data_IF_017223624650
#
_entry.id   IF_017223624650
#
_cell.length_a   1.000
_cell.length_b   1.000
_cell.length_c   1.000
_cell.angle_alpha   90.00
_cell.angle_beta   90.00
_cell.angle_gamma   90.00
#
_symmetry.space_group_name_H-M   'P 1'
#
loop_
_entity.id
_entity.type
_entity.pdbx_description
1 polymer ?
#
# COMPACT_ATOMS: atom_id res chain seq x y z
N UNK A 1 21.51 9.74 -15.45
CA UNK A 1 21.55 8.56 -13.72
C UNK A 1 20.53 9.08 -12.94
N UNK A 2 20.33 8.86 -12.17
CA UNK A 2 19.42 8.77 -11.00
C UNK A 2 19.93 9.80 -9.89
N UNK A 3 19.20 10.79 -9.50
CA UNK A 3 19.98 11.39 -8.48
C UNK A 3 20.33 10.55 -7.09
N UNK A 4 21.53 10.97 -6.73
CA UNK A 4 21.62 10.37 -5.30
C UNK A 4 21.35 10.99 -4.04
N UNK A 5 20.64 10.28 -3.38
CA UNK A 5 19.75 10.87 -2.27
C UNK A 5 20.92 11.15 -1.12
N UNK A 6 21.84 10.33 -1.07
CA UNK A 6 23.28 10.65 0.07
C UNK A 6 23.60 12.06 -0.21
N UNK A 7 24.00 12.42 -1.51
CA UNK A 7 24.42 13.82 -2.12
C UNK A 7 23.48 14.55 -1.96
N UNK A 8 22.14 14.72 -2.31
CA UNK A 8 21.05 15.75 -1.91
C UNK A 8 20.97 15.95 -0.20
N UNK A 9 21.17 15.26 0.36
CA UNK A 9 21.19 15.24 1.82
C UNK A 9 22.43 15.92 2.52
N UNK A 10 23.33 15.89 2.35
CA UNK A 10 25.03 15.91 2.62
C UNK A 10 24.92 17.36 2.36
N UNK A 11 24.07 17.81 1.12
CA UNK A 11 24.26 19.24 0.75
C UNK A 11 23.10 20.01 1.20
N UNK A 12 21.85 19.79 1.43
CA UNK A 12 21.27 20.13 2.05
C UNK A 12 21.51 20.37 3.56
N UNK A 13 21.91 19.68 4.27
CA UNK A 13 22.62 19.35 5.31
C UNK A 13 23.98 20.99 5.75
N UNK A 14 24.82 20.80 4.71
CA UNK A 14 25.91 22.06 4.44
C UNK A 14 25.27 23.21 4.15
N UNK A 15 24.60 23.80 3.89
CA UNK A 15 23.82 24.38 3.73
C UNK A 15 22.70 24.76 4.81
N UNK A 16 22.21 24.35 5.54
CA UNK A 16 21.67 24.47 6.38
C UNK A 16 22.87 24.91 8.71
N UNK A 17 23.58 23.93 7.88
CA UNK A 17 24.90 24.43 8.85
C UNK A 17 25.69 25.54 8.92
N UNK A 18 25.89 25.56 7.71
CA UNK A 18 26.75 27.18 7.63
C UNK A 18 26.57 28.28 8.34
N UNK A 19 24.87 28.69 8.31
CA UNK A 19 23.73 29.39 8.52
C UNK A 19 23.68 29.64 10.12
N UNK A 20 23.90 28.56 10.57
CA UNK A 20 23.31 27.98 12.06
C UNK A 20 21.78 27.59 12.43
N UNK A 21 21.31 27.75 11.31
CA UNK A 21 19.50 27.45 11.79
C UNK A 21 19.19 26.40 11.71
N UNK A 22 19.95 25.52 12.20
CA UNK A 22 19.15 23.93 12.71
C UNK A 22 19.50 22.53 11.65
N UNK A 23 19.15 21.51 11.90
CA UNK A 23 19.24 20.84 11.73
C UNK A 23 18.09 19.31 11.43
N UNK A 24 17.71 19.16 10.22
CA UNK A 24 17.20 18.86 9.79
C UNK A 24 17.41 16.86 9.94
N UNK A 25 16.34 16.47 10.59
CA UNK A 25 16.32 14.77 11.02
C UNK A 25 16.02 14.25 9.58
N UNK A 26 16.83 12.40 9.44
CA UNK A 26 16.68 11.80 8.47
C UNK A 26 14.85 11.69 8.16
N UNK A 27 14.27 11.58 8.84
CA UNK A 27 12.62 11.37 8.28
C UNK A 27 12.02 12.62 8.02
N UNK A 28 12.51 13.60 8.61
CA UNK A 28 11.95 15.06 8.14
C UNK A 28 12.64 15.48 6.24
N UNK A 29 13.50 14.92 6.24
CA UNK A 29 14.16 14.70 4.76
C UNK A 29 13.91 13.62 4.26
N UNK A 30 13.28 12.87 4.08
CA UNK A 30 12.65 11.79 3.48
C UNK A 30 11.18 11.93 3.01
N UNK A 31 10.67 12.62 3.87
CA UNK A 31 9.10 13.20 3.88
C UNK A 31 9.42 14.30 2.92
N UNK A 32 10.23 15.33 3.03
CA UNK A 32 10.40 16.83 1.98
C UNK A 32 10.84 15.89 0.93
N UNK A 33 12.12 15.30 1.05
CA UNK A 33 12.33 14.76 -0.69
C UNK A 33 11.13 13.76 -1.38
N UNK A 34 10.68 13.11 -0.73
CA UNK A 34 9.41 12.45 -1.51
C UNK A 34 8.30 13.03 -1.98
N UNK A 35 7.97 14.41 -1.20
CA UNK A 35 7.28 15.66 -1.71
C UNK A 35 7.94 16.19 -2.78
N UNK A 36 9.03 16.78 -2.91
CA UNK A 36 9.98 17.26 -3.63
C UNK A 36 9.60 16.05 -5.26
N UNK A 37 9.80 15.17 -5.42
CA UNK A 37 9.68 14.22 -6.13
C UNK A 37 8.54 14.04 -7.07
N UNK A 38 7.56 14.11 -6.07
CA UNK A 38 6.16 13.91 -6.95
C UNK A 38 5.85 15.42 -7.60
N UNK A 39 6.39 16.88 -6.59
CA UNK A 39 6.13 18.15 -7.12
C UNK A 39 6.71 18.17 -8.89
N UNK A 40 7.94 17.91 -8.93
CA UNK A 40 8.80 17.79 -9.80
C UNK A 40 8.51 16.40 -11.22
N UNK A 41 7.30 15.44 -10.38
CA UNK A 41 6.87 14.88 -11.82
C UNK A 41 5.75 15.16 -11.65
N UNK A 42 5.08 15.86 -11.21
CA UNK A 42 3.62 16.32 -11.50
C UNK A 42 3.89 17.75 -12.47
N UNK A 43 4.68 18.15 -12.56
CA UNK A 43 5.44 19.55 -13.15
C UNK A 43 5.48 19.41 -14.68
N UNK A 44 6.58 18.29 -14.85
CA UNK A 44 6.13 17.53 -16.42
C UNK A 44 4.96 17.34 -16.75
N UNK A 45 3.69 16.75 -16.32
CA UNK A 45 2.72 17.08 -17.41
C UNK A 45 2.30 17.97 -17.37
N UNK A 46 2.13 19.59 -16.57
CA UNK A 46 1.68 20.78 -16.30
C UNK A 46 2.30 21.36 -18.02
N UNK A 47 4.01 20.99 -18.07
CA UNK A 47 4.96 21.61 -19.05
C UNK A 47 4.27 20.75 -20.01
N UNK A 48 4.21 19.66 -20.57
CA UNK A 48 3.80 18.89 -21.16
C UNK A 48 2.25 19.36 -21.84
N UNK A 49 1.62 19.71 -21.05
CA UNK A 49 0.19 20.12 -21.67
C UNK A 49 0.38 21.71 -21.99
N UNK A 50 1.21 22.18 -21.32
CA UNK A 50 1.43 23.83 -22.10
C UNK A 50 2.02 23.72 -23.28
N UNK A 51 3.09 23.04 -23.53
CA UNK A 51 3.59 22.78 -24.90
C UNK A 51 2.51 22.12 -26.19
N UNK A 52 1.99 21.47 -25.70
CA UNK A 52 0.69 20.77 -26.59
C UNK A 52 -0.25 22.10 -27.19
N UNK A 53 -0.58 23.16 -26.48
CA UNK A 53 -1.45 24.81 -26.51
C UNK A 53 -0.36 25.63 -27.45
N UNK A 54 0.60 25.36 -27.23
CA UNK A 54 1.66 26.70 -28.22
C UNK A 54 1.59 26.10 -29.78
N UNK A 55 1.21 27.12 -30.45
CA UNK A 55 1.41 26.67 -31.85
C UNK A 55 3.17 26.17 -32.51
N UNK A 56 2.98 25.29 -33.03
CA UNK A 56 4.28 24.26 -33.59
C UNK A 56 4.79 25.33 -34.06
N UNK A 57 5.61 26.42 -34.48
CA UNK A 57 5.76 27.58 -35.04
C UNK A 57 7.54 27.74 -35.34
N UNK A 58 8.26 26.72 -34.19
CA UNK A 58 9.65 26.85 -34.09
C UNK A 58 10.62 25.39 -34.08
N UNK A 59 11.44 25.08 -34.78
CA UNK A 59 12.80 24.24 -34.31
C UNK A 59 12.71 23.68 -32.97
N UNK A 60 13.16 24.35 -31.42
CA UNK A 60 12.96 24.66 -30.26
C UNK A 60 12.10 24.15 -29.98
N UNK A 61 10.84 23.98 -30.64
CA UNK A 61 9.24 23.50 -30.20
C UNK A 61 9.69 21.73 -29.72
N UNK A 62 9.97 21.10 -30.86
CA UNK A 62 10.78 19.59 -31.01
C UNK A 62 11.37 19.10 -29.96
N UNK A 63 12.21 20.51 -29.54
CA UNK A 63 13.27 19.89 -28.59
C UNK A 63 12.85 20.02 -27.13
N UNK A 64 11.93 20.72 -26.83
CA UNK A 64 11.69 20.66 -25.82
C UNK A 64 10.45 19.50 -25.16
N UNK A 65 9.52 19.65 -26.39
CA UNK A 65 8.81 18.27 -25.84
C UNK A 65 9.41 16.73 -26.37
N UNK A 66 10.55 16.59 -26.83
CA UNK A 66 11.71 15.49 -26.44
C UNK A 66 11.91 15.59 -25.42
N UNK A 67 12.40 16.48 -24.59
CA UNK A 67 13.15 16.70 -23.29
C UNK A 67 12.05 16.25 -22.81
N UNK A 68 10.96 16.90 -22.41
CA UNK A 68 9.74 16.21 -21.42
C UNK A 68 9.50 14.70 -21.53
N UNK A 69 9.60 14.53 -22.76
CA UNK A 69 9.02 12.89 -22.92
C UNK A 69 10.37 12.11 -22.52
N UNK A 70 11.08 12.47 -22.74
CA UNK A 70 12.68 12.07 -21.62
C UNK A 70 12.55 11.67 -20.27
N UNK A 71 11.76 12.90 -19.53
CA UNK A 71 11.70 13.06 -18.44
C UNK A 71 10.75 12.11 -18.38
N UNK A 72 9.17 11.82 -18.97
CA UNK A 72 8.34 10.97 -18.35
C UNK A 72 8.79 9.65 -18.54
N UNK A 73 9.98 9.40 -19.76
CA UNK A 73 9.89 7.94 -20.13
C UNK A 73 10.31 7.16 -19.39
N UNK A 74 11.11 7.76 -18.32
CA UNK A 74 11.79 6.82 -16.84
C UNK A 74 10.50 6.09 -16.44
N UNK A 75 9.19 6.87 -15.84
CA UNK A 75 7.95 6.42 -15.73
C UNK A 75 6.97 5.18 -16.53
N UNK A 76 7.36 5.44 -17.58
CA UNK A 76 6.73 4.52 -18.65
C UNK A 76 7.04 3.19 -18.19
N UNK A 77 6.03 2.24 -17.95
CA UNK A 77 6.19 0.50 -17.58
C UNK A 77 5.02 0.00 -18.32
N UNK A 78 5.25 -1.21 -18.70
CA UNK A 78 4.46 -2.16 -18.95
C UNK A 78 4.67 -3.32 -17.76
N UNK A 79 3.14 -4.09 -17.42
CA UNK A 79 2.76 -4.66 -16.34
C UNK A 79 1.39 -5.42 -16.60
N UNK A 80 1.36 -6.69 -16.24
CA UNK A 80 -0.04 -7.54 -16.29
C UNK A 80 -0.75 -7.31 -15.46
N UNK A 81 -1.79 -7.07 -15.00
CA UNK A 81 -2.72 -6.78 -14.10
C UNK A 81 -3.22 -7.98 -13.22
N UNK A 82 -3.85 -7.69 -12.16
CA UNK A 82 -4.61 -9.00 -11.65
C UNK A 82 -5.64 -9.19 -11.86
N UNK A 83 -5.96 -10.30 -12.28
CA UNK A 83 -7.36 -10.65 -13.37
C UNK A 83 -8.07 -11.19 -11.39
N UNK A 84 -9.57 -10.11 -11.21
CA UNK A 84 -10.67 -10.54 -10.29
C UNK A 84 -11.84 -11.66 -11.17
N UNK A 85 -11.35 -12.60 -11.13
CA UNK A 85 -13.41 -13.49 -11.61
C UNK A 85 -14.11 -13.14 -11.08
N UNK A 86 -15.28 -13.56 -11.76
CA UNK A 86 -16.69 -13.49 -11.56
C UNK A 86 -16.39 -14.59 -10.51
N UNK A 87 -17.53 -14.48 -8.91
CA UNK A 87 -17.51 -15.58 -8.27
C UNK A 87 -16.52 -15.51 -7.03
N UNK A 88 -15.36 -14.22 -7.48
CA UNK A 88 -14.77 -13.74 -6.29
C UNK A 88 -15.53 -13.16 -5.29
N UNK A 89 -15.34 -13.61 -3.93
CA UNK A 89 -15.83 -13.82 -2.42
C UNK A 89 -15.02 -11.93 -1.78
N UNK A 90 -16.19 -11.35 -1.85
CA UNK A 90 -15.93 -9.77 -1.15
C UNK A 90 -16.51 -9.92 0.41
N UNK A 91 -17.74 -10.68 0.64
CA UNK A 91 -17.32 -11.09 2.68
C UNK A 91 -18.04 -12.72 2.70
N UNK A 92 -17.73 -12.64 4.20
CA UNK A 92 -18.17 -14.05 4.62
C UNK A 92 -18.76 -13.49 5.74
N UNK A 93 -19.30 -14.27 6.59
CA UNK A 93 -19.67 -14.64 7.86
C UNK A 93 -19.44 -15.89 8.51
N UNK A 94 -18.94 -16.02 9.34
CA UNK A 94 -18.40 -17.30 10.65
C UNK A 94 -19.92 -17.50 10.72
N UNK A 95 -20.29 -19.22 10.46
CA UNK A 95 -21.42 -20.02 10.62
C UNK A 95 -21.10 -20.86 11.43
N UNK A 96 -19.99 -21.70 12.02
CA UNK A 96 -19.58 -22.66 12.76
C UNK A 96 -18.06 -22.14 13.02
N UNK A 97 -17.43 -21.77 14.28
CA UNK A 97 -16.57 -21.71 14.27
C UNK A 97 -15.45 -22.71 14.72
N UNK A 98 -16.04 -23.88 14.59
CA UNK A 98 -15.49 -25.79 14.90
C UNK A 98 -14.34 -25.47 15.98
N UNK A 99 -13.25 -26.18 16.15
CA UNK A 99 -12.26 -26.37 17.38
C UNK A 99 -10.95 -26.97 16.66
N UNK A 100 -10.38 -26.53 17.28
CA UNK A 100 -9.00 -26.64 17.36
C UNK A 100 -8.19 -25.84 16.26
N UNK A 101 -8.77 -24.86 16.36
CA UNK A 101 -8.09 -23.73 15.21
C UNK A 101 -7.09 -22.84 16.34
N UNK A 102 -6.19 -22.17 15.67
CA UNK A 102 -5.08 -21.13 15.70
C UNK A 102 -5.31 -20.10 14.50
N UNK A 103 -5.02 -18.94 15.01
CA UNK A 103 -4.94 -17.89 14.41
C UNK A 103 -3.84 -17.76 13.29
N UNK A 104 -3.94 -17.62 12.02
CA UNK A 104 -3.45 -17.87 11.03
C UNK A 104 -4.25 -17.32 10.28
N UNK A 105 -2.80 -17.02 8.93
CA UNK A 105 -3.37 -16.28 7.82
C UNK A 105 -2.87 -17.30 6.67
N UNK A 106 -3.71 -16.81 5.52
CA UNK A 106 -3.99 -17.56 4.01
C UNK A 106 -4.20 -19.13 4.33
N UNK A 107 -5.09 -19.41 5.25
CA UNK A 107 -6.15 -20.80 5.32
C UNK A 107 -7.46 -20.92 4.35
N UNK A 108 -6.95 -22.04 3.67
CA UNK A 108 -7.91 -22.32 2.55
C UNK A 108 -8.98 -22.64 3.27
N UNK A 109 -10.40 -21.78 2.40
CA UNK A 109 -11.50 -22.03 2.66
C UNK A 109 -12.04 -22.60 1.43
N UNK A 110 -12.62 -24.14 1.68
CA UNK A 110 -12.98 -24.84 0.54
C UNK A 110 -14.73 -25.12 0.39
N UNK A 111 -15.28 -24.95 -1.14
CA UNK A 111 -16.48 -25.47 -1.72
C UNK A 111 -16.46 -25.90 -3.31
N UNK A 112 -16.66 -26.52 -3.37
CA UNK A 112 -16.93 -27.05 -4.94
C UNK A 112 -18.54 -26.37 -5.42
N UNK A 113 -18.53 -25.39 -6.96
CA UNK A 113 -17.55 -25.27 -7.51
C UNK A 113 -16.39 -24.33 -7.46
N UNK A 114 -16.71 -23.68 -6.81
CA UNK A 114 -15.40 -22.71 -6.05
C UNK A 114 -14.30 -22.59 -5.94
N UNK A 115 -12.77 -22.08 -5.98
CA UNK A 115 -11.34 -22.07 -5.54
C UNK A 115 -10.91 -21.16 -5.25
N UNK A 116 -9.59 -21.47 -4.71
CA UNK A 116 -8.61 -20.22 -4.48
C UNK A 116 -8.92 -18.97 -3.43
N UNK A 117 -9.93 -19.50 -2.78
CA UNK A 117 -10.76 -18.55 -1.38
C UNK A 117 -9.70 -19.16 -0.25
N UNK A 118 -8.92 -17.98 0.40
CA UNK A 118 -8.15 -18.20 1.44
C UNK A 118 -9.06 -16.69 2.10
N UNK A 119 -8.68 -17.20 4.04
CA UNK A 119 -8.83 -16.23 4.68
C UNK A 119 -8.14 -16.45 6.29
N UNK A 120 -7.82 -15.07 6.30
CA UNK A 120 -7.30 -15.11 7.90
C UNK A 120 -8.21 -15.71 9.14
N UNK A 121 -7.46 -16.45 10.27
CA UNK A 121 -8.63 -17.19 10.89
C UNK A 121 -8.29 -15.96 12.41
N UNK A 122 -9.39 -15.52 13.20
CA UNK A 122 -9.35 -15.39 14.15
C UNK A 122 -9.61 -16.03 15.65
N UNK A 123 -8.99 -16.25 16.11
CA UNK A 123 -9.61 -17.37 17.40
C UNK A 123 -9.69 -16.40 18.18
N UNK A 124 -10.91 -16.61 19.53
CA UNK A 124 -10.34 -16.12 21.02
C UNK A 124 -9.52 -16.37 22.03
N UNK A 125 -8.49 -15.70 22.44
CA UNK A 125 -7.98 -16.77 23.41
C UNK A 125 -8.85 -16.55 24.74
N UNK A 126 -9.49 -17.73 24.89
CA UNK A 126 -10.56 -17.12 25.89
C UNK A 126 -9.84 -17.26 27.51
N UNK A 127 -9.33 -17.66 28.38
CA UNK A 127 -8.61 -17.97 29.31
C UNK A 127 -7.29 -17.66 29.37
N UNK A 128 -6.59 -16.52 30.08
CA UNK A 128 -5.18 -16.66 30.65
C UNK A 128 -5.55 -17.15 32.12
N UNK A 129 -4.24 -16.90 32.83
CA UNK A 129 -4.03 -17.23 34.22
C UNK A 129 -2.73 -15.69 34.33
N UNK A 130 -2.95 -14.82 35.07
CA UNK A 130 -1.63 -14.01 35.61
C UNK A 130 -0.76 -15.02 36.87
N UNK A 131 0.21 -15.41 35.95
CA UNK A 131 0.77 -16.81 36.57
C UNK A 131 2.06 -15.53 37.85
N UNK A 132 2.46 -14.64 37.22
CA UNK A 132 3.41 -13.64 38.02
C UNK A 132 2.63 -11.91 37.66
N UNK A 133 2.27 -11.53 39.02
CA UNK A 133 1.75 -10.40 39.09
C UNK A 133 2.70 -8.95 38.38
N UNK A 134 3.76 -9.43 38.66
CA UNK A 134 5.36 -8.62 38.44
C UNK A 134 4.76 -7.20 39.10
N UNK A 135 5.70 -6.68 39.02
CA UNK A 135 5.62 -5.03 39.92
C UNK A 135 6.25 -3.85 39.10
N UNK A 136 5.65 -2.11 39.58
CA UNK A 136 6.16 -0.81 38.94
C UNK A 136 4.87 -1.25 37.38
N UNK A 137 4.67 -1.51 36.97
CA UNK A 137 3.18 -1.63 35.80
C UNK A 137 2.45 -0.29 36.24
N UNK A 138 1.74 0.36 35.03
CA UNK A 138 0.61 1.30 35.11
C UNK A 138 -0.22 1.18 34.34
N UNK A 139 -1.99 1.49 34.36
CA UNK A 139 -2.65 0.67 33.78
C UNK A 139 -2.69 1.38 32.13
N UNK A 140 -2.54 0.49 31.38
CA UNK A 140 -2.13 0.96 30.14
C UNK A 140 -3.17 -0.01 29.03
N UNK A 141 -3.11 0.49 27.76
CA UNK A 141 -3.82 0.06 26.46
C UNK A 141 -2.84 -0.35 25.60
N UNK A 142 -2.66 -1.49 24.88
CA UNK A 142 -2.17 -1.99 23.76
C UNK A 142 -0.81 -2.29 23.68
N UNK A 143 -0.20 -2.95 25.74
CA UNK A 143 1.00 -3.24 25.70
C UNK A 143 1.53 -4.36 24.92
N UNK A 144 2.33 -4.67 24.20
CA UNK A 144 3.46 -5.58 23.66
C UNK A 144 3.76 -6.60 24.60
N UNK A 145 3.66 -7.85 24.55
CA UNK A 145 4.15 -8.76 24.95
C UNK A 145 5.32 -9.82 24.43
N UNK A 146 5.96 -10.39 24.98
CA UNK A 146 6.99 -11.25 24.51
C UNK A 146 7.12 -12.91 25.13
N UNK A 147 7.61 -13.76 24.07
CA UNK A 147 7.77 -14.83 23.82
C UNK A 147 7.41 -16.02 23.29
N UNK A 148 6.87 -17.14 23.04
CA UNK A 148 5.85 -17.72 21.93
C UNK A 148 5.30 -17.46 21.26
N UNK A 149 5.14 -17.51 19.96
CA UNK A 149 4.01 -16.71 19.32
C UNK A 149 4.17 -15.20 19.23
N UNK A 150 3.44 -14.46 17.84
CA UNK A 150 3.94 -12.86 17.80
C UNK A 150 2.26 -12.42 17.76
N UNK A 151 2.88 -10.64 18.30
CA UNK A 151 1.73 -9.57 18.29
C UNK A 151 0.22 -9.58 19.35
N UNK A 152 0.92 -10.32 19.96
CA UNK A 152 -0.26 -10.27 21.35
C UNK A 152 -0.01 -9.33 21.74
N UNK A 153 -1.23 -8.57 22.27
CA UNK A 153 -0.89 -7.19 22.80
C UNK A 153 -2.00 -7.18 24.08
N UNK A 154 -2.08 -6.51 25.17
CA UNK A 154 -2.92 -6.85 26.13
C UNK A 154 -3.46 -5.33 26.63
N UNK A 155 -4.15 -5.17 27.59
CA UNK A 155 -4.49 -3.92 28.29
C UNK A 155 -4.43 -3.83 29.64
N UNK A 156 -3.46 -3.59 30.30
CA UNK A 156 -2.89 -3.36 31.85
C UNK A 156 -4.66 -2.78 32.45
N UNK A 157 -6.02 -3.32 33.17
CA UNK A 157 -6.78 -2.60 32.95
C UNK A 157 -6.96 -2.49 35.03
N UNK A 158 -6.18 -3.02 35.71
CA UNK A 158 -6.12 -2.87 37.22
C UNK A 158 -4.81 -3.11 37.75
N UNK A 159 -4.14 -2.22 38.33
CA UNK A 159 -3.26 -2.65 39.71
C UNK A 159 -3.35 -2.38 40.95
N UNK A 160 -2.17 -2.98 41.97
CA UNK A 160 -2.25 -2.83 43.42
C UNK A 160 -1.30 -1.49 43.27
N UNK A 161 -1.57 -0.88 44.51
CA UNK A 161 -0.58 0.01 45.40
C UNK A 161 1.22 -0.52 44.84
N UNK A 162 1.49 -1.55 44.55
CA UNK A 162 3.11 -1.66 44.42
C UNK A 162 3.30 -1.87 42.91
N UNK A 163 2.28 -1.43 42.13
CA UNK A 163 2.36 -1.99 40.41
C UNK A 163 2.06 -3.42 40.09
N UNK A 164 1.57 -4.13 40.66
CA UNK A 164 1.61 -5.70 41.05
C UNK A 164 0.05 -5.03 39.83
N UNK A 165 0.37 -6.46 38.52
CA UNK A 165 -1.41 -6.38 37.56
C UNK A 165 -1.83 -7.08 38.51
N UNK A 166 -3.66 -6.45 38.27
CA UNK A 166 -4.77 -7.48 39.35
C UNK A 166 -5.60 -7.71 38.13
N UNK A 167 -5.60 -6.65 37.03
CA UNK A 167 -6.87 -7.14 35.87
C UNK A 167 -6.24 -6.72 34.53
N UNK A 168 -6.18 -7.62 33.45
CA UNK A 168 -5.96 -7.62 32.35
C UNK A 168 -7.09 -7.94 31.08
N UNK A 169 -6.93 -7.13 29.94
CA UNK A 169 -7.78 -7.60 28.61
C UNK A 169 -6.65 -8.11 27.56
N UNK A 170 -6.92 -9.11 26.95
CA UNK A 170 -6.64 -9.23 25.54
C UNK A 170 -6.79 -8.08 24.55
N UNK A 171 -5.82 -6.94 24.16
CA UNK A 171 -6.01 -6.40 23.06
C UNK A 171 -6.13 -6.95 21.55
N UNK A 172 -5.34 -7.48 21.56
CA UNK A 172 -4.93 -8.27 20.08
C UNK A 172 -4.60 -9.55 20.50
N UNK A 173 -5.49 -10.84 20.15
CA UNK A 173 -4.74 -11.90 20.46
C UNK A 173 -3.83 -12.95 19.88
N UNK A 174 -3.05 -12.03 18.84
CA UNK A 174 -1.31 -12.50 17.75
C UNK A 174 -1.59 -13.65 16.95
N UNK A 175 -0.43 -13.82 16.63
CA UNK A 175 -0.46 -15.39 16.03
C UNK A 175 0.73 -16.22 16.74
N UNK A 176 0.35 -17.71 16.52
CA UNK A 176 1.58 -19.29 17.02
C UNK A 176 1.30 -19.65 18.49
N UNK A 177 0.40 -18.86 19.10
CA UNK A 177 0.29 -19.34 20.45
C UNK A 177 0.01 -20.75 21.06
N UNK A 178 0.14 -20.99 22.38
CA UNK A 178 -0.37 -22.87 21.75
C UNK A 178 -0.81 -22.60 23.83
N UNK A 179 -1.46 -23.99 24.38
CA UNK A 179 -2.42 -23.59 25.35
C UNK A 179 -0.90 -24.14 26.50
N UNK A 180 -0.79 -23.60 27.80
CA UNK A 180 0.76 -23.77 28.10
C UNK A 180 1.44 -22.76 28.15
N UNK A 181 1.47 -21.81 26.99
CA UNK A 181 2.77 -20.86 26.58
C UNK A 181 2.46 -19.79 27.82
N UNK A 182 3.63 -19.76 28.29
CA UNK A 182 4.55 -18.65 29.37
C UNK A 182 4.43 -17.39 28.68
N UNK A 183 4.09 -15.80 28.75
CA UNK A 183 3.98 -14.91 27.71
C UNK A 183 4.42 -13.69 28.94
N UNK A 184 5.58 -12.99 28.90
CA UNK A 184 6.10 -11.85 29.78
C UNK A 184 5.22 -10.44 28.96
N UNK A 185 4.95 -10.16 29.37
CA UNK A 185 4.70 -8.36 29.61
C UNK A 185 5.65 -7.12 29.66
N UNK A 186 5.64 -7.15 28.95
CA UNK A 186 6.45 -5.58 28.48
C UNK A 186 6.39 -4.15 29.14
N UNK A 187 7.38 -3.41 29.67
CA UNK A 187 7.25 -2.71 30.69
C UNK A 187 6.97 -3.21 32.59
N UNK A 188 6.82 -1.66 32.95
CA UNK A 188 7.25 -2.19 34.74
C UNK A 188 8.57 -2.83 34.72
N UNK A 189 8.62 -3.55 36.00
CA UNK A 189 10.06 -3.72 35.79
C UNK A 189 10.48 -5.95 35.19
N UNK A 190 9.65 -5.53 34.04
CA UNK A 190 9.48 -6.56 32.82
C UNK A 190 9.33 -8.53 33.68
N UNK A 191 8.54 -7.89 34.69
CA UNK A 191 8.33 -9.44 35.36
C UNK A 191 6.99 -10.23 35.36
N UNK A 192 6.01 -9.57 35.09
CA UNK A 192 4.60 -9.96 34.99
C UNK A 192 4.47 -11.21 33.95
N UNK A 193 3.99 -12.38 34.12
CA UNK A 193 3.52 -13.43 33.07
C UNK A 193 2.67 -13.88 32.83
N UNK A 194 1.92 -13.74 32.15
CA UNK A 194 0.69 -14.54 31.62
C UNK A 194 0.80 -15.84 30.99
N UNK A 195 0.51 -17.13 31.81
CA UNK A 195 0.09 -18.41 31.48
C UNK A 195 -1.45 -18.74 30.83
N UNK A 196 -1.36 -19.13 29.02
CA UNK A 196 -2.34 -19.25 28.19
C UNK A 196 -2.97 -20.68 29.01
N UNK A 197 -3.82 -20.57 29.75
CA UNK A 197 -4.79 -21.92 30.59
C UNK A 197 -5.60 -22.52 29.75
N UNK A 198 -6.21 -22.47 28.91
CA UNK A 198 -6.93 -23.00 28.08
C UNK A 198 -6.93 -21.90 26.86
N UNK A 199 -5.89 -22.37 25.41
CA UNK A 199 -7.01 -22.03 23.75
C UNK A 199 -8.06 -22.71 24.04
N UNK A 200 -9.92 -21.99 24.04
CA UNK A 200 -10.81 -22.99 24.62
C UNK A 200 -10.59 -23.26 22.75
N UNK A 201 -10.34 -24.41 22.80
CA UNK A 201 -10.68 -25.75 21.51
C UNK A 201 -11.05 -25.09 20.40
N UNK A 202 -9.33 -23.86 20.27
CA UNK A 202 -9.76 -22.68 19.08
C UNK A 202 -11.04 -22.66 18.08
N UNK A 203 -11.79 -22.22 18.77
CA UNK A 203 -12.88 -21.69 18.15
C UNK A 203 -13.02 -20.61 17.02
N UNK A 204 -12.75 -20.74 15.96
CA UNK A 204 -12.87 -19.20 15.42
C UNK A 204 -14.03 -18.00 15.51
N UNK A 205 -13.76 -16.67 15.52
CA UNK A 205 -14.51 -15.88 16.22
C UNK A 205 -14.84 -15.16 15.00
N UNK A 206 -13.77 -14.96 14.16
CA UNK A 206 -13.84 -13.85 12.78
C UNK A 206 -13.21 -14.39 11.75
N UNK A 207 -13.06 -14.22 10.39
CA UNK A 207 -12.38 -14.33 9.45
C UNK A 207 -12.18 -13.04 8.37
N UNK A 208 -10.96 -12.80 7.96
CA UNK A 208 -10.80 -11.79 7.00
C UNK A 208 -10.09 -12.47 5.85
N UNK A 209 -11.02 -12.09 4.70
CA UNK A 209 -10.85 -12.57 2.78
C UNK A 209 -9.13 -12.13 2.67
N UNK A 210 -7.97 -13.09 3.03
CA UNK A 210 -7.21 -12.62 2.44
C UNK A 210 -6.53 -13.37 0.84
N UNK A 211 -7.40 -13.79 0.08
CA UNK A 211 -7.99 -14.17 -1.12
C UNK A 211 -9.42 -14.59 -1.88
N UNK A 212 -10.04 -13.73 -2.52
CA UNK A 212 -11.38 -13.96 -2.44
C UNK A 212 -11.96 -15.00 -3.24
N UNK A 213 -11.09 -15.90 -4.25
CA UNK A 213 -11.01 -16.78 -5.00
C UNK A 213 -11.75 -16.81 -6.33
N UNK A 214 -12.56 -17.86 -7.17
CA UNK A 214 -12.98 -17.46 -8.33
C UNK A 214 -14.61 -18.39 -7.87
N UNK A 215 -15.22 -18.43 -9.16
CA UNK A 215 -16.32 -19.16 -8.93
C UNK A 215 -17.24 -19.45 -8.09
N UNK A 216 -17.16 -18.73 -6.99
CA UNK A 216 -18.21 -18.95 -5.93
C UNK A 216 -19.61 -18.33 -6.25
N UNK A 217 -20.65 -18.73 -5.48
CA UNK A 217 -21.75 -18.34 -5.24
C UNK A 217 -22.55 -17.62 -4.05
N UNK A 218 -23.21 -16.55 -3.88
CA UNK A 218 -23.53 -16.52 -2.74
C UNK A 218 -24.57 -17.32 -2.02
N UNK A 219 -24.75 -17.89 -0.71
CA UNK A 219 -25.10 -18.60 0.18
C UNK A 219 -24.42 -20.05 -0.02
N UNK A 220 -23.31 -19.63 -0.85
CA UNK A 220 -22.59 -21.11 -0.50
C UNK A 220 -21.43 -21.11 0.96
N UNK A 221 -21.39 -22.56 1.73
CA UNK A 221 -20.80 -22.47 2.83
C UNK A 221 -19.58 -23.37 2.71
N UNK A 222 -18.59 -22.53 2.70
CA UNK A 222 -17.35 -23.27 2.81
C UNK A 222 -16.65 -23.75 4.09
N UNK A 223 -15.71 -24.20 3.70
CA UNK A 223 -15.34 -25.52 5.21
C UNK A 223 -13.44 -24.68 5.09
N UNK A 224 -13.33 -24.25 6.11
CA UNK A 224 -11.85 -23.39 6.75
C UNK A 224 -11.27 -24.85 7.52
N UNK A 225 -9.65 -24.74 6.35
CA UNK A 225 -8.97 -26.50 6.35
C UNK A 225 -8.88 -25.63 8.10
N UNK A 226 -7.59 -27.04 8.35
CA UNK A 226 -7.51 -26.99 9.46
C UNK A 226 -8.18 -27.04 10.79
N UNK A 227 -7.55 -27.22 12.28
CA UNK A 227 -8.32 -27.63 13.31
C UNK A 227 -8.80 -28.87 13.15
N UNK A 228 -10.17 -28.95 13.68
CA UNK A 228 -10.96 -30.54 13.64
C UNK A 228 -11.53 -30.49 12.33
N UNK A 229 -11.61 -29.51 11.30
CA UNK A 229 -12.02 -29.27 9.86
C UNK A 229 -13.46 -29.44 9.76
N UNK A 230 -14.11 -28.38 11.05
CA UNK A 230 -15.25 -28.30 11.54
C UNK A 230 -16.09 -26.73 11.64
N UNK A 231 -15.01 -25.66 11.22
CA UNK A 231 -15.05 -24.25 11.07
C UNK A 231 -16.02 -24.24 9.50
N UNK A 232 -17.26 -23.55 9.68
CA UNK A 232 -17.45 -23.01 8.50
C UNK A 232 -17.46 -21.66 8.29
N UNK A 233 -17.73 -20.90 6.94
CA UNK A 233 -17.91 -19.43 7.10
C UNK A 233 -18.76 -19.70 5.67
N UNK A 234 -19.82 -18.82 5.36
CA UNK A 234 -21.08 -18.43 4.30
C UNK A 234 -20.25 -17.75 3.66
N UNK A 235 -20.49 -17.65 2.62
CA UNK A 235 -20.29 -16.49 0.97
C UNK A 235 -21.71 -15.66 1.39
N UNK A 236 -21.34 -14.44 1.74
CA UNK A 236 -22.47 -13.42 1.91
C UNK A 236 -22.48 -12.47 0.49
N UNK A 237 -21.69 -12.00 -0.03
CA UNK A 237 -21.49 -11.46 -1.04
C UNK A 237 -20.11 -11.92 -1.84
N UNK A 238 -20.54 -11.54 -3.76
CA UNK A 238 -19.42 -12.11 -4.40
C UNK A 238 -19.50 -11.20 -5.71
N UNK A 239 -18.15 -10.87 -6.06
CA UNK A 239 -18.36 -10.02 -7.24
C UNK A 239 -19.28 -10.82 -8.43
N UNK A 240 -19.67 -9.80 -9.19
CA UNK A 240 -20.60 -10.33 -10.36
C UNK A 240 -20.08 -10.29 -11.70
N UNK A 241 -18.97 -9.43 -12.24
CA UNK A 241 -18.45 -9.00 -13.41
C UNK A 241 -16.75 -9.23 -13.43
N UNK A 242 -16.19 -10.03 -14.39
CA UNK A 242 -14.63 -9.92 -14.47
C UNK A 242 -14.21 -8.65 -14.44
N UNK A 243 -13.20 -8.09 -14.16
CA UNK A 243 -12.39 -7.33 -14.20
C UNK A 243 -10.51 -7.29 -13.64
N UNK A 244 -10.27 -6.59 -14.22
CA UNK A 244 -8.95 -6.39 -13.71
C UNK A 244 -8.15 -5.34 -13.01
N UNK A 245 -7.44 -5.29 -11.85
CA UNK A 245 -6.96 -4.37 -11.12
C UNK A 245 -5.54 -4.20 -11.98
N UNK A 246 -5.33 -2.91 -11.88
CA UNK A 246 -3.96 -2.29 -12.46
C UNK A 246 -3.19 -2.15 -11.52
N UNK A 247 -1.43 -2.24 -12.06
CA UNK A 247 -0.58 -1.97 -10.62
C UNK A 247 -0.61 -0.92 -9.61
N UNK A 248 -0.63 -1.27 -8.24
CA UNK A 248 -1.23 -0.17 -7.16
C UNK A 248 -0.21 1.38 -7.65
N UNK A 249 1.21 1.20 -8.46
CA UNK A 249 1.97 2.58 -8.62
C UNK A 249 1.34 3.16 -9.62
N UNK A 250 0.14 2.58 -10.26
CA UNK A 250 -0.57 3.57 -11.57
C UNK A 250 -0.70 4.76 -11.50
N UNK A 251 -0.47 5.91 -12.37
CA UNK A 251 -0.94 7.21 -12.20
C UNK A 251 -1.11 7.44 -13.33
N UNK A 252 -1.22 7.18 -14.80
CA UNK A 252 -2.20 6.97 -16.10
C UNK A 252 -1.67 5.88 -16.69
N UNK A 253 -2.71 5.34 -17.54
CA UNK A 253 -2.85 4.65 -18.27
C UNK A 253 -3.01 4.96 -19.63
N UNK A 254 -1.59 4.46 -20.22
CA UNK A 254 -1.52 4.83 -21.65
C UNK A 254 -2.31 3.66 -22.79
N UNK A 255 -1.95 2.27 -23.04
CA UNK A 255 -2.41 1.28 -23.66
C UNK A 255 -2.72 0.35 -23.05
N UNK A 256 -3.81 -0.55 -23.16
CA UNK A 256 -4.18 -1.83 -22.88
C UNK A 256 -4.10 -2.92 -24.12
N UNK A 257 -3.33 -3.69 -24.07
CA UNK A 257 -2.94 -5.16 -25.17
C UNK A 257 -3.40 -5.82 -24.93
N UNK A 258 -4.08 -6.93 -25.72
CA UNK A 258 -4.42 -8.13 -25.62
C UNK A 258 -3.53 -8.75 -26.34
N UNK A 259 -2.94 -10.06 -25.82
CA UNK A 259 -2.14 -11.05 -26.27
C UNK A 259 -0.61 -10.31 -26.83
N UNK A 260 -0.32 -9.15 -26.22
CA UNK A 260 0.34 -8.48 -27.17
C UNK A 260 0.55 -7.82 -28.32
N UNK A 261 -0.15 -8.12 -29.28
CA UNK A 261 -0.93 -7.65 -30.57
C UNK A 261 -1.88 -7.22 -30.79
N UNK A 262 -3.11 -7.12 -30.12
CA UNK A 262 -4.33 -5.98 -29.83
C UNK A 262 -4.26 -5.12 -29.06
N UNK A 263 -4.59 -3.58 -29.47
CA UNK A 263 -4.40 -2.36 -28.50
C UNK A 263 -5.92 -2.63 -28.13
N UNK A 264 -6.74 -2.48 -27.27
CA UNK A 264 -7.93 -2.41 -26.92
C UNK A 264 -8.22 -1.19 -26.94
N UNK A 265 -9.58 -0.48 -27.74
CA UNK A 265 -9.93 0.96 -27.31
C UNK A 265 -10.59 1.16 -26.20
N UNK A 266 -10.35 1.82 -25.59
CA UNK A 266 -11.38 2.53 -24.36
C UNK A 266 -12.75 3.05 -24.65
N UNK A 267 -13.63 3.20 -23.75
CA UNK A 267 -14.91 3.42 -23.98
C UNK A 267 -15.49 3.82 -22.72
N UNK A 268 -16.67 4.55 -23.03
CA UNK A 268 -17.18 5.30 -22.01
C UNK A 268 -18.31 4.30 -21.60
N UNK A 269 -19.03 4.07 -20.27
CA UNK A 269 -19.95 3.15 -20.06
C UNK A 269 -20.99 3.65 -21.17
N UNK A 270 -21.75 4.58 -21.29
CA UNK A 270 -23.00 4.72 -22.38
C UNK A 270 -22.50 4.36 -24.01
N UNK A 271 -21.18 4.78 -24.29
CA UNK A 271 -20.92 3.95 -25.45
C UNK A 271 -20.19 2.52 -25.59
N UNK A 272 -20.33 1.65 -24.51
CA UNK A 272 -20.49 0.53 -24.04
C UNK A 272 -22.02 -0.05 -23.91
N UNK A 273 -22.75 0.62 -23.85
CA UNK A 273 -23.97 0.11 -23.91
C UNK A 273 -24.52 0.44 -25.06
N UNK A 274 -24.42 1.13 -25.76
CA UNK A 274 -24.83 1.55 -27.31
C UNK A 274 -24.25 0.79 -28.11
N UNK A 275 -22.70 0.35 -28.27
CA UNK A 275 -21.82 -0.56 -29.22
C UNK A 275 -22.73 -2.11 -28.47
N UNK A 276 -23.03 -2.01 -27.16
CA UNK A 276 -23.64 -3.54 -26.97
C UNK A 276 -25.04 -4.18 -27.74
N UNK A 277 -25.59 -3.18 -28.06
CA UNK A 277 -27.05 -2.85 -28.93
C UNK A 277 -27.33 -3.86 -30.49
N UNK A 278 -26.12 -3.79 -30.83
CA UNK A 278 -25.86 -4.00 -32.08
C UNK A 278 -25.26 -5.21 -32.44
N UNK A 279 -25.51 -6.46 -32.84
CA UNK A 279 -24.13 -8.00 -32.68
C UNK A 279 -23.48 -7.56 -34.01
N UNK A 280 -23.44 -6.26 -34.97
CA UNK A 280 -22.17 -5.88 -35.55
C UNK A 280 -21.12 -5.18 -35.02
N UNK A 281 -21.55 -4.45 -33.72
CA UNK A 281 -20.60 -3.35 -32.86
C UNK A 281 -20.22 -4.02 -31.99
N UNK A 282 -21.03 -5.11 -31.46
CA UNK A 282 -20.51 -5.76 -29.98
C UNK A 282 -19.22 -6.22 -30.39
N UNK A 283 -18.73 -5.91 -29.05
CA UNK A 283 -17.20 -6.06 -28.73
C UNK A 283 -16.58 -7.81 -29.39
N UNK A 284 -15.84 -7.90 -29.83
CA UNK A 284 -15.05 -9.19 -29.81
C UNK A 284 -13.84 -9.88 -29.60
N UNK A 285 -13.30 -10.81 -29.49
CA UNK A 285 -11.78 -11.14 -28.95
C UNK A 285 -10.94 -10.59 -30.13
N UNK A 286 -11.64 -9.98 -31.76
CA UNK A 286 -10.96 -9.60 -32.80
C UNK A 286 -10.60 -8.17 -32.27
N UNK A 287 -11.76 -7.56 -32.09
CA UNK A 287 -11.81 -6.00 -31.43
C UNK A 287 -12.33 -5.97 -30.10
N UNK A 288 -11.44 -5.96 -29.24
CA UNK A 288 -11.39 -5.84 -27.43
C UNK A 288 -11.72 -4.47 -27.38
N UNK A 289 -12.59 -4.42 -26.41
CA UNK A 289 -12.77 -2.62 -25.78
C UNK A 289 -12.47 -2.97 -24.33
N UNK A 290 -11.96 -1.49 -23.53
CA UNK A 290 -11.96 -1.39 -22.29
C UNK A 290 -12.35 -0.52 -21.65
N UNK A 291 -13.35 -0.43 -20.35
CA UNK A 291 -13.56 0.58 -19.30
C UNK A 291 -12.98 0.71 -18.26
N UNK A 292 -12.49 2.23 -18.13
CA UNK A 292 -11.86 2.49 -16.91
C UNK A 292 -12.45 3.15 -16.05
N UNK A 293 -12.57 2.35 -14.72
CA UNK A 293 -13.57 3.04 -13.59
C UNK A 293 -13.36 2.80 -12.36
N UNK A 294 -13.16 3.92 -11.28
CA UNK A 294 -13.04 3.65 -9.95
C UNK A 294 -14.42 2.80 -9.49
N UNK A 295 -13.89 1.82 -8.54
CA UNK A 295 -14.64 0.91 -7.88
C UNK A 295 -15.53 2.03 -7.04
N UNK A 296 -16.60 1.30 -6.78
CA UNK A 296 -17.73 2.11 -5.67
C UNK A 296 -17.19 2.27 -4.31
N UNK A 297 -17.15 2.91 -3.64
CA UNK A 297 -17.37 2.94 -2.26
C UNK A 297 -18.50 2.94 -2.27
N UNK A 298 -18.49 1.80 -1.14
CA UNK A 298 -19.49 0.38 -0.53
C UNK A 298 -19.38 -1.21 -1.04
N UNK A 299 -18.26 -1.42 -1.81
CA UNK A 299 -17.72 -2.91 -1.79
C UNK A 299 -17.14 -2.85 -1.09
N UNK A 300 -17.37 -3.74 0.31
CA UNK A 300 -15.90 -4.20 1.22
C UNK A 300 -15.77 -5.08 0.67
N UNK A 301 -14.57 -4.65 0.95
CA UNK A 301 -13.09 -5.75 0.91
C UNK A 301 -11.84 -5.07 0.28
N UNK A 302 -10.78 -5.75 0.10
CA UNK A 302 -9.30 -4.60 -0.41
C UNK A 302 -9.29 -4.40 -1.53
N UNK A 303 -10.38 -4.21 -2.59
CA UNK A 303 -10.17 -3.77 -3.45
C UNK A 303 -11.08 -2.34 -3.44
N UNK A 304 -11.64 -1.66 -2.39
CA UNK A 304 -12.63 -0.64 -2.14
C UNK A 304 -11.73 1.07 -2.32
N UNK A 305 -12.38 1.31 -3.53
CA UNK A 305 -11.54 2.78 -3.47
C UNK A 305 -10.31 2.32 -4.71
N UNK A 306 -9.93 1.19 -5.21
CA UNK A 306 -9.06 1.04 -6.40
C UNK A 306 -9.51 1.01 -8.04
N UNK A 307 -9.14 1.68 -8.78
CA UNK A 307 -9.48 1.66 -10.04
C UNK A 307 -9.74 0.24 -11.33
N UNK A 308 -10.93 0.06 -11.69
CA UNK A 308 -10.84 -0.97 -11.98
C UNK A 308 -11.29 -1.21 -13.71
N UNK A 309 -10.55 -1.85 -14.52
CA UNK A 309 -10.02 -2.02 -16.21
C UNK A 309 -11.29 -3.16 -15.86
N UNK A 310 -12.17 -2.96 -16.77
CA UNK A 310 -13.36 -4.05 -17.30
C UNK A 310 -13.05 -4.04 -18.76
N UNK A 311 -12.79 -5.82 -18.62
CA UNK A 311 -12.32 -5.60 -20.75
C UNK A 311 -13.41 -6.91 -21.07
N UNK A 312 -13.75 -6.42 -22.42
CA UNK A 312 -14.74 -6.89 -23.32
C UNK A 312 -14.78 -7.25 -24.68
N UNK A 313 -14.56 -8.49 -24.85
CA UNK A 313 -15.85 -9.26 -24.38
C UNK A 313 -15.25 -9.93 -22.72
N UNK A 314 -16.45 -10.36 -22.20
CA UNK A 314 -16.18 -10.64 -21.16
C UNK A 314 -15.79 -12.05 -20.76
N UNK A 315 -15.50 -12.58 -21.90
CA UNK A 315 -14.72 -14.23 -22.05
C UNK A 315 -13.07 -13.78 -21.67
N UNK A 316 -12.95 -12.74 -21.68
CA UNK A 316 -11.16 -12.54 -21.94
C UNK A 316 -11.03 -12.33 -20.27
N UNK A 317 -10.58 -13.22 -19.46
CA UNK A 317 -10.81 -13.47 -18.09
C UNK A 317 -9.27 -13.65 -17.67
N UNK A 318 -8.08 -14.24 -18.16
CA UNK A 318 -6.74 -14.48 -17.83
C UNK A 318 -5.73 -12.72 -17.59
N UNK A 319 -4.91 -13.16 -16.72
CA UNK A 319 -4.34 -11.98 -16.39
C UNK A 319 -3.13 -11.73 -17.55
N UNK A 320 -2.86 -13.14 -17.76
CA UNK A 320 -1.40 -13.12 -18.89
C UNK A 320 -2.04 -12.71 -20.23
N UNK A 321 -3.03 -12.70 -21.03
CA UNK A 321 -3.79 -12.04 -21.68
C UNK A 321 -3.54 -10.41 -22.22
N UNK A 322 -3.54 -9.86 -20.96
CA UNK A 322 -3.73 -8.53 -20.89
C UNK A 322 -2.20 -7.74 -20.30
N UNK A 323 -1.69 -7.25 -21.11
CA UNK A 323 -0.85 -6.05 -20.92
C UNK A 323 -1.12 -4.68 -20.87
N UNK A 324 -0.82 -4.21 -19.44
CA UNK A 324 -1.14 -2.17 -19.45
C UNK A 324 0.16 -1.38 -19.94
N UNK A 325 0.39 -0.57 -20.75
CA UNK A 325 1.38 0.30 -20.18
C UNK A 325 0.73 1.56 -19.92
N UNK A 326 1.64 2.05 -19.08
CA UNK A 326 0.89 2.79 -17.83
C UNK A 326 2.53 3.94 -17.70
N UNK A 327 1.94 4.96 -17.28
CA UNK A 327 3.07 5.97 -16.00
C UNK A 327 2.32 4.86 -14.99
N UNK A 328 3.48 5.07 -13.80
CA UNK A 328 3.82 4.93 -12.72
C UNK A 328 4.17 6.09 -11.80
N UNK A 329 3.70 6.44 -10.71
CA UNK A 329 3.96 7.16 -9.46
C UNK A 329 5.82 6.76 -9.34
N UNK A 330 6.33 7.86 -8.83
CA UNK A 330 7.58 7.42 -8.56
C UNK A 330 7.87 6.75 -7.08
N UNK A 331 8.93 6.06 -6.69
CA UNK A 331 8.74 5.39 -5.90
C UNK A 331 9.13 6.78 -4.37
N UNK A 332 8.61 5.93 -3.01
CA UNK A 332 9.52 7.13 -2.02
C UNK A 332 10.55 7.18 -1.85
N UNK A 333 11.07 8.34 -2.03
CA UNK A 333 12.38 8.57 -1.34
C UNK A 333 13.09 8.26 -0.36
N UNK A 334 14.04 7.67 0.09
CA UNK A 334 14.61 6.99 1.59
C UNK A 334 16.15 7.18 1.78
N UNK A 335 16.17 8.15 2.37
CA UNK A 335 17.94 8.14 2.84
C UNK A 335 17.90 7.19 4.10
N UNK A 336 18.27 5.72 3.41
CA UNK A 336 18.65 5.09 5.13
C UNK A 336 19.70 5.07 5.67
N UNK A 337 19.70 4.95 6.71
CA UNK A 337 20.46 4.80 7.93
C UNK A 337 20.72 3.89 9.39
N UNK A 338 21.88 3.50 9.72
CA UNK A 338 22.05 3.07 10.66
C UNK A 338 22.37 3.64 12.10
N UNK A 339 21.99 3.54 12.94
CA UNK A 339 22.66 4.59 14.41
C UNK A 339 23.95 4.07 14.94
N UNK A 340 24.99 4.85 14.73
CA UNK A 340 25.99 3.83 15.30
C UNK A 340 26.23 4.38 16.85
N UNK A 341 27.43 4.08 17.64
CA UNK A 341 27.31 3.76 19.18
C UNK A 341 27.72 5.12 19.83
N UNK A 342 27.78 6.39 19.02
CA UNK A 342 27.45 7.58 19.70
C UNK A 342 26.17 8.27 19.01
N UNK A 343 25.18 7.26 18.66
CA UNK A 343 24.02 8.04 18.15
C UNK A 343 23.88 8.93 16.98
N UNK A 344 24.84 8.89 16.19
CA UNK A 344 25.08 8.88 14.76
C UNK A 344 24.53 8.42 14.20
N UNK A 345 23.58 9.47 12.86
CA UNK A 345 23.35 8.50 12.03
C UNK A 345 24.12 8.14 10.76
N UNK A 346 24.35 7.26 10.35
CA UNK A 346 25.52 6.73 9.19
C UNK A 346 24.91 6.20 8.09
N UNK A 347 25.06 6.83 6.76
CA UNK A 347 24.38 6.40 5.39
C UNK A 347 24.65 4.66 5.65
N UNK A 348 22.90 4.24 5.18
CA UNK A 348 23.26 2.61 4.62
C UNK A 348 22.65 3.04 3.19
N UNK A 349 23.42 2.35 2.12
CA UNK A 349 23.23 2.27 0.73
C UNK A 349 22.04 1.50 0.37
N UNK A 350 22.17 0.19 1.37
CA UNK A 350 21.12 -0.99 1.03
C UNK A 350 19.84 -0.79 1.39
N UNK A 351 19.77 0.17 2.66
CA UNK A 351 18.02 0.46 3.27
C UNK A 351 17.70 1.76 2.29
N UNK A 352 18.47 2.36 1.33
CA UNK A 352 18.42 3.81 0.95
C UNK A 352 17.46 3.37 -0.49
N UNK A 353 16.51 4.81 -1.07
CA UNK A 353 16.09 4.44 -2.59
C UNK A 353 16.35 5.70 -2.96
N UNK A 354 17.03 6.06 -4.00
CA UNK A 354 17.36 6.88 -4.65
C UNK A 354 15.87 7.43 -5.17
N UNK A 355 16.41 9.17 -5.58
CA UNK A 355 15.54 9.72 -6.81
C UNK A 355 15.37 9.24 -8.12
N UNK A 356 14.14 9.00 -8.68
CA UNK A 356 13.92 8.15 -10.03
C UNK A 356 14.04 9.80 -10.59
N UNK A 357 14.42 11.00 -10.28
CA UNK A 357 14.49 12.15 -11.38
C UNK A 357 16.24 11.91 -12.14
N UNK A 358 16.11 12.70 -12.68
CA UNK A 358 17.16 12.80 -14.22
C UNK A 358 18.33 13.22 -13.33
N UNK A 359 19.37 13.46 -13.40
CA UNK A 359 20.54 14.29 -12.56
C UNK A 359 20.96 15.28 -13.19
N UNK A 360 19.99 15.99 -14.09
CA UNK A 360 19.87 17.47 -14.41
C UNK A 360 19.13 18.18 -13.26
N UNK A 361 18.37 17.63 -12.57
CA UNK A 361 17.15 17.96 -11.84
C UNK A 361 17.50 18.04 -10.70
N UNK A 362 18.82 17.94 -10.17
CA UNK A 362 19.49 17.61 -8.72
C UNK A 362 19.44 19.15 -8.27
N UNK A 363 19.95 20.52 -9.03
CA UNK A 363 19.87 21.64 -8.36
C UNK A 363 18.52 21.85 -7.69
N UNK A 364 17.56 21.76 -8.51
CA UNK A 364 15.86 21.99 -8.85
C UNK A 364 15.61 20.97 -7.20
N UNK A 365 15.74 19.81 -7.33
CA UNK A 365 15.46 19.17 -6.03
C UNK A 365 16.20 19.26 -4.67
N UNK A 366 17.67 19.90 -4.38
CA UNK A 366 17.69 20.50 -3.51
C UNK A 366 17.45 21.69 -3.20
N UNK A 367 16.54 22.93 -4.00
CA UNK A 367 16.59 24.09 -4.01
C UNK A 367 15.01 23.98 -3.28
N UNK A 368 14.40 23.02 -3.69
CA UNK A 368 12.89 23.15 -3.03
C UNK A 368 12.68 22.46 -1.60
N UNK A 369 13.53 21.46 -1.56
CA UNK A 369 13.87 20.49 -0.27
C UNK A 369 14.25 21.63 0.62
N UNK A 370 15.53 22.65 0.48
CA UNK A 370 15.86 23.57 1.13
C UNK A 370 14.43 24.95 1.57
N UNK A 371 14.12 25.65 0.44
CA UNK A 371 12.47 26.02 0.46
C UNK A 371 11.58 25.33 1.63
N UNK A 372 11.53 24.16 1.72
CA UNK A 372 10.19 23.25 2.83
C UNK A 372 10.62 23.23 3.96
N UNK A 373 12.53 23.17 3.94
CA UNK A 373 13.41 23.09 5.43
C UNK A 373 13.02 24.56 6.08
N UNK A 374 13.28 25.76 4.70
CA UNK A 374 13.41 27.07 5.73
C UNK A 374 11.70 27.16 6.42
N UNK A 375 10.95 26.50 5.65
CA UNK A 375 9.36 27.11 6.18
C UNK A 375 9.29 26.10 7.79
N UNK A 376 9.68 24.47 8.27
CA UNK A 376 9.71 23.86 9.04
C UNK A 376 11.00 24.45 9.81
N UNK A 377 11.74 25.08 9.60
CA UNK A 377 12.73 25.87 10.56
C UNK A 377 12.45 27.35 10.77
N UNK A 378 11.38 27.89 10.63
CA UNK A 378 10.78 29.25 10.73
C UNK A 378 11.56 30.54 10.04
N UNK A 379 12.09 30.29 8.89
CA UNK A 379 13.53 30.82 8.71
C UNK A 379 12.78 31.53 7.63
N UNK A 380 12.53 32.93 7.68
CA UNK A 380 11.72 33.65 6.34
C UNK A 380 12.80 33.58 5.20
N UNK A 381 13.59 34.20 5.07
CA UNK A 381 14.97 34.77 4.50
C UNK A 381 14.99 33.06 3.47
N UNK A 382 15.43 32.13 4.07
CA UNK A 382 15.55 30.94 3.33
C UNK A 382 14.69 30.60 2.50
N UNK A 383 13.44 30.71 3.30
CA UNK A 383 12.55 30.36 1.92
C UNK A 383 12.17 31.21 1.24
N UNK A 384 12.40 32.43 0.74
CA UNK A 384 12.25 33.35 -0.01
C UNK A 384 13.40 33.30 -0.90
N UNK A 385 14.43 33.36 -0.77
CA UNK A 385 15.37 32.99 -1.56
C UNK A 385 15.56 31.73 -2.24
N UNK A 386 15.26 30.68 -1.71
CA UNK A 386 15.14 29.03 -2.27
C UNK A 386 13.68 29.58 -3.40
N UNK A 387 12.91 29.99 -2.81
CA UNK A 387 11.34 30.33 -3.49
C UNK A 387 11.54 31.22 -4.65
N UNK A 388 12.07 32.05 -4.39
CA UNK A 388 12.85 33.04 -5.95
C UNK A 388 13.61 32.56 -6.60
N UNK A 389 14.57 31.57 -6.33
CA UNK A 389 15.30 30.71 -7.62
C UNK A 389 14.05 29.62 -8.19
N UNK A 390 13.45 28.86 -7.92
CA UNK A 390 12.54 28.05 -7.91
C UNK A 390 11.71 28.52 -9.20
N UNK A 391 11.20 29.76 -8.48
CA UNK A 391 10.37 30.64 -9.47
C UNK A 391 11.04 30.98 -10.80
N UNK A 392 12.29 31.73 -11.08
CA UNK A 392 13.26 32.35 -11.93
C UNK A 392 13.26 30.67 -12.59
N UNK A 393 13.71 29.63 -12.36
CA UNK A 393 13.55 28.82 -13.39
C UNK A 393 12.34 28.19 -13.42
N UNK A 394 11.29 28.49 -13.05
CA UNK A 394 9.67 27.93 -13.43
C UNK A 394 9.73 28.42 -15.02
N UNK A 395 9.89 30.49 -14.50
CA UNK A 395 9.74 31.01 -15.66
C UNK A 395 10.85 31.22 -16.55
N UNK A 396 11.86 30.67 -16.93
CA UNK A 396 13.32 30.18 -17.61
C UNK A 396 12.38 28.81 -18.41
N UNK A 397 12.04 27.66 -17.63
CA UNK A 397 11.24 26.71 -18.51
C UNK A 397 10.55 27.38 -19.82
N UNK A 398 9.86 28.25 -18.86
CA UNK A 398 8.33 28.40 -20.06
C UNK A 398 8.58 29.31 -21.02
N UNK A 399 9.68 30.18 -20.99
CA UNK A 399 9.81 31.11 -22.40
C UNK A 399 10.82 30.40 -23.32
#
# INVERSE_FOLDING_TARGET
MAINVNTVYTTVLSVLNKEQRGYITPDEFNKLATQVQLEIFEKYFEDLNQQLRVPQADSEYANRQKNIDNCISIFKTIASPVSIGVGNVLTTSVISGGTGYVNSTNVAAAIAPGSGLTVDTFVTIPSFQITTPGSGYAVATNVPTTGAGTGLTVNITAINAAGSITGININNPGLGYATGNVIAITGGASNATLTLSTLSNGVIQNVNISNGGSGYSVGEVATIAGGAGNATTRIDSINTVSYFLPPSNLHRIGTVIYKNEKELQRVERNELLNINLSPLTKPTTTFPVYLYEQASQGVSGNNSGQSHVYVYPTTITAASDISISYIRKPSNVVWGFTVGTLGQYLYSSSTSTQFELLDTEQTEVTLRILAYAGVILNEPQLTQQAGSVVQAENINSKN
#
